data_IF_434932222682
#
_entry.id   IF_434932222682
#
_cell.length_a   1.000
_cell.length_b   1.000
_cell.length_c   1.000
_cell.angle_alpha   90.00
_cell.angle_beta   90.00
_cell.angle_gamma   90.00
#
_symmetry.space_group_name_H-M   'P 1'
#
loop_
_entity.id
_entity.type
_entity.pdbx_description
1 polymer ?
#
# COMPACT_ATOMS: atom_id res chain seq x y z
N UNK A 1 -30.45 37.07 -63.64
CA UNK A 1 -30.43 37.40 -62.31
C UNK A 1 -30.95 36.14 -61.31
N UNK A 2 -32.01 35.40 -61.96
CA UNK A 2 -32.85 34.39 -61.19
C UNK A 2 -32.14 33.14 -60.73
N UNK A 3 -31.24 32.92 -61.57
CA UNK A 3 -30.78 31.26 -61.07
C UNK A 3 -29.40 31.30 -60.39
N UNK A 4 -28.33 32.55 -60.38
CA UNK A 4 -27.61 32.50 -59.13
C UNK A 4 -27.93 32.80 -57.65
N UNK A 5 -29.16 33.19 -57.34
CA UNK A 5 -30.05 33.38 -56.28
C UNK A 5 -30.03 31.86 -55.46
N UNK A 6 -30.29 30.91 -57.02
CA UNK A 6 -30.94 30.13 -56.19
C UNK A 6 -29.42 29.30 -55.42
N UNK A 7 -28.53 29.21 -56.19
CA UNK A 7 -27.40 28.17 -56.11
C UNK A 7 -26.58 28.78 -54.51
N UNK A 8 -26.76 30.43 -54.67
CA UNK A 8 -26.16 30.84 -53.19
C UNK A 8 -26.92 30.44 -52.04
N UNK A 9 -28.16 30.50 -51.81
CA UNK A 9 -29.42 30.23 -51.09
C UNK A 9 -29.29 28.53 -50.82
N UNK A 10 -29.13 27.69 -51.41
CA UNK A 10 -28.49 26.45 -51.45
C UNK A 10 -27.43 26.00 -50.67
N UNK A 11 -26.33 26.80 -51.03
CA UNK A 11 -25.01 26.48 -50.21
C UNK A 11 -25.11 27.61 -48.91
N UNK A 12 -25.63 28.65 -48.60
CA UNK A 12 -25.77 29.28 -46.99
C UNK A 12 -26.95 28.59 -46.14
N UNK A 13 -28.05 27.74 -46.94
CA UNK A 13 -28.42 26.52 -46.11
C UNK A 13 -28.04 25.22 -45.70
N UNK A 14 -26.60 24.62 -46.64
CA UNK A 14 -26.18 24.18 -46.39
C UNK A 14 -24.83 24.19 -45.27
N UNK A 15 -24.38 24.99 -45.39
CA UNK A 15 -23.11 25.66 -44.55
C UNK A 15 -24.03 25.87 -43.09
N UNK A 16 -25.34 27.07 -42.85
CA UNK A 16 -26.17 26.75 -41.70
C UNK A 16 -26.53 25.75 -41.33
N UNK A 17 -26.61 24.41 -41.81
CA UNK A 17 -27.44 23.08 -41.29
C UNK A 17 -25.76 22.51 -40.61
N UNK A 18 -24.37 22.72 -41.76
CA UNK A 18 -23.64 21.64 -41.04
C UNK A 18 -22.84 22.41 -39.67
N UNK A 19 -23.11 23.66 -39.55
CA UNK A 19 -22.77 24.82 -38.06
C UNK A 19 -24.10 24.13 -37.19
N UNK A 20 -25.32 23.93 -37.83
CA UNK A 20 -26.16 23.51 -36.61
C UNK A 20 -26.12 21.96 -36.05
N UNK A 21 -25.76 21.19 -36.96
CA UNK A 21 -25.10 20.03 -36.82
C UNK A 21 -23.58 19.73 -35.88
N UNK A 22 -22.69 20.39 -36.26
CA UNK A 22 -21.45 20.48 -35.53
C UNK A 22 -21.86 20.98 -34.41
N UNK A 23 -22.66 21.69 -33.72
CA UNK A 23 -22.99 22.58 -32.44
C UNK A 23 -23.61 21.80 -31.74
N UNK A 24 -24.32 20.74 -31.78
CA UNK A 24 -25.33 19.78 -31.84
C UNK A 24 -24.44 19.26 -30.95
N UNK A 25 -23.95 18.26 -32.17
CA UNK A 25 -22.78 16.94 -31.82
C UNK A 25 -21.68 17.87 -31.02
N UNK A 26 -21.09 18.93 -31.41
CA UNK A 26 -20.11 19.35 -29.55
C UNK A 26 -20.90 19.68 -28.28
N UNK A 27 -22.28 20.59 -28.36
CA UNK A 27 -23.11 20.12 -27.37
C UNK A 27 -23.40 18.44 -26.20
N UNK A 28 -23.82 17.52 -27.34
CA UNK A 28 -23.77 16.34 -27.19
C UNK A 28 -22.81 15.55 -26.74
N UNK A 29 -21.31 15.85 -27.07
CA UNK A 29 -19.99 15.43 -26.99
C UNK A 29 -19.55 16.40 -25.11
N UNK A 30 -19.81 17.43 -25.14
CA UNK A 30 -19.68 18.11 -23.80
C UNK A 30 -20.53 17.63 -23.09
N UNK A 31 -21.68 17.23 -23.40
CA UNK A 31 -22.85 17.32 -22.20
C UNK A 31 -22.27 15.20 -21.98
N UNK A 32 -21.49 14.39 -22.71
CA UNK A 32 -21.47 13.47 -22.88
C UNK A 32 -20.01 12.93 -22.00
N UNK A 33 -18.87 14.22 -22.15
CA UNK A 33 -17.53 14.16 -21.15
C UNK A 33 -17.25 15.36 -20.42
N UNK A 34 -17.74 15.48 -19.15
CA UNK A 34 -17.22 16.52 -18.05
C UNK A 34 -18.09 15.52 -16.99
N UNK A 35 -17.84 15.04 -16.22
CA UNK A 35 -17.06 15.81 -14.13
C UNK A 35 -18.03 16.59 -14.15
N UNK A 36 -19.03 16.26 -12.98
CA UNK A 36 -20.22 17.25 -11.93
C UNK A 36 -19.11 17.62 -11.46
N UNK A 37 -18.18 18.69 -11.55
CA UNK A 37 -17.52 19.73 -10.48
C UNK A 37 -18.30 19.95 -9.45
N UNK A 38 -18.18 19.00 -8.07
CA UNK A 38 -18.43 20.07 -7.25
C UNK A 38 -17.62 20.31 -6.05
N UNK A 39 -17.68 22.10 -5.97
CA UNK A 39 -16.89 22.51 -4.83
C UNK A 39 -17.39 21.81 -3.27
N UNK A 40 -16.51 21.43 -2.76
CA UNK A 40 -16.67 21.28 -1.10
C UNK A 40 -17.90 20.41 -0.33
N UNK A 41 -16.99 18.64 -0.31
CA UNK A 41 -17.97 17.91 0.48
C UNK A 41 -17.06 16.25 0.20
N UNK A 42 -17.00 15.93 1.42
CA UNK A 42 -16.54 14.18 1.48
C UNK A 42 -17.01 12.93 0.81
N UNK A 43 -16.40 12.46 0.16
CA UNK A 43 -16.63 11.20 -0.63
C UNK A 43 -17.88 10.68 0.27
N UNK A 44 -18.57 10.05 0.05
CA UNK A 44 -19.78 8.92 0.80
C UNK A 44 -19.91 8.29 -0.88
N UNK A 45 -19.75 6.56 -0.60
CA UNK A 45 -20.54 5.95 -1.57
C UNK A 45 -21.62 6.38 -2.16
N UNK A 46 -22.06 5.74 -2.96
CA UNK A 46 -23.50 6.19 -4.17
C UNK A 46 -24.49 4.49 -3.70
N UNK A 47 -25.54 5.57 -3.47
CA UNK A 47 -26.57 4.02 -2.86
C UNK A 47 -26.87 3.10 -4.05
N UNK A 48 -27.21 2.04 -4.22
CA UNK A 48 -27.58 1.13 -5.12
C UNK A 48 -28.93 1.92 -5.68
N UNK A 49 -28.96 1.55 -7.40
CA UNK A 49 -30.36 1.88 -7.85
C UNK A 49 -31.19 0.68 -7.73
N UNK A 50 -32.23 0.59 -7.63
CA UNK A 50 -32.88 -0.06 -7.31
C UNK A 50 -33.28 -1.19 -8.84
N UNK A 51 -33.14 -2.08 -9.07
CA UNK A 51 -33.26 -2.87 -10.18
C UNK A 51 -34.44 -3.97 -10.06
N UNK A 52 -35.34 -3.21 -9.75
CA UNK A 52 -36.48 -4.56 -9.87
C UNK A 52 -36.59 -4.53 -11.37
N UNK A 53 -36.74 -6.00 -11.92
CA UNK A 53 -36.95 -6.25 -13.10
C UNK A 53 -35.88 -6.97 -13.32
N UNK A 54 -35.78 -8.27 -12.92
CA UNK A 54 -35.06 -9.70 -13.42
C UNK A 54 -35.56 -10.83 -12.83
N UNK A 55 -36.47 -11.50 -13.48
CA UNK A 55 -37.36 -12.68 -13.05
C UNK A 55 -36.06 -13.78 -12.68
N UNK A 56 -36.56 -14.26 -11.33
CA UNK A 56 -35.60 -15.18 -10.70
C UNK A 56 -35.68 -16.65 -11.20
N UNK A 57 -34.56 -17.36 -11.64
CA UNK A 57 -34.57 -19.03 -12.26
C UNK A 57 -35.26 -19.85 -11.18
N UNK A 58 -36.22 -20.79 -10.66
CA UNK A 58 -36.67 -21.30 -10.03
C UNK A 58 -36.22 -22.81 -9.64
N UNK A 59 -36.04 -22.54 -8.28
CA UNK A 59 -35.33 -24.07 -7.68
C UNK A 59 -36.42 -24.78 -7.56
N UNK A 60 -36.05 -26.18 -8.61
CA UNK A 60 -36.73 -27.78 -8.45
C UNK A 60 -36.76 -27.99 -6.87
N UNK A 61 -37.58 -28.59 -6.36
CA UNK A 61 -37.98 -29.31 -5.31
C UNK A 61 -37.27 -30.84 -5.39
N UNK A 62 -37.00 -31.40 -3.78
CA UNK A 62 -36.66 -32.42 -3.50
C UNK A 62 -37.64 -33.44 -4.03
N UNK A 63 -37.00 -34.86 -4.25
CA UNK A 63 -37.94 -35.94 -3.55
C UNK A 63 -37.35 -37.06 -2.66
N UNK A 64 -38.12 -37.62 -1.11
CA UNK A 64 -37.79 -38.26 -0.36
C UNK A 64 -36.53 -39.69 -0.45
N UNK A 65 -36.47 -39.74 0.79
CA UNK A 65 -35.33 -41.05 1.13
C UNK A 65 -35.47 -42.34 1.38
N UNK A 66 -34.46 -42.85 1.04
CA UNK A 66 -34.27 -44.21 1.17
C UNK A 66 -33.37 -44.88 2.35
N UNK A 67 -32.85 -45.92 3.16
CA UNK A 67 -32.52 -46.20 3.98
C UNK A 67 -31.27 -46.87 3.65
N UNK A 68 -29.97 -47.68 4.47
CA UNK A 68 -29.26 -48.34 4.31
C UNK A 68 -28.24 -48.09 5.45
N UNK A 69 -27.96 -48.79 6.48
CA UNK A 69 -26.92 -48.94 7.41
C UNK A 69 -25.52 -49.56 6.61
N UNK A 70 -24.07 -49.01 6.87
CA UNK A 70 -23.36 -49.55 7.46
C UNK A 70 -21.79 -48.65 7.98
N UNK A 71 -22.29 -48.39 9.17
CA UNK A 71 -20.89 -48.15 9.31
C UNK A 71 -19.47 -48.96 10.28
N UNK A 72 -18.25 -48.30 10.12
CA UNK A 72 -17.18 -48.90 10.72
C UNK A 72 -15.81 -48.48 9.65
N UNK A 73 -14.59 -47.67 10.22
CA UNK A 73 -14.33 -46.97 11.93
C UNK A 73 -13.40 -45.91 11.18
N UNK A 74 -13.20 -45.01 12.51
CA UNK A 74 -11.93 -44.32 12.60
C UNK A 74 -12.18 -43.65 13.93
N UNK A 75 -12.19 -43.85 14.52
CA UNK A 75 -12.16 -43.38 16.30
C UNK A 75 -10.56 -42.20 16.71
N UNK A 76 -10.68 -41.26 16.50
CA UNK A 76 -9.49 -39.91 17.28
C UNK A 76 -10.33 -38.91 18.02
N UNK A 77 -10.20 -38.84 18.81
CA UNK A 77 -10.96 -38.02 20.02
C UNK A 77 -10.41 -36.70 19.87
N UNK A 78 -11.42 -36.01 19.58
CA UNK A 78 -11.25 -34.18 19.56
C UNK A 78 -11.42 -33.83 21.08
N UNK A 79 -11.02 -33.20 21.80
CA UNK A 79 -12.03 -32.34 23.24
C UNK A 79 -11.65 -30.93 22.50
N UNK A 80 -12.92 -30.29 22.86
CA UNK A 80 -13.03 -29.01 22.66
C UNK A 80 -12.06 -28.54 23.99
N UNK A 81 -10.67 -27.20 23.37
CA UNK A 81 -9.94 -26.69 23.81
C UNK A 81 -10.82 -25.37 24.21
N UNK A 82 -11.53 -25.03 25.28
CA UNK A 82 -12.06 -23.25 26.04
C UNK A 82 -10.76 -23.02 26.50
N UNK A 83 -10.14 -22.05 26.04
CA UNK A 83 -9.28 -21.72 27.03
C UNK A 83 -8.93 -20.08 26.47
N UNK A 84 -9.57 -19.37 27.46
CA UNK A 84 -9.41 -18.06 27.61
C UNK A 84 -7.90 -17.58 28.57
N UNK A 85 -7.23 -16.70 28.06
CA UNK A 85 -6.05 -16.25 28.35
C UNK A 85 -5.32 -16.60 29.63
N UNK A 86 -4.23 -17.33 28.63
CA UNK A 86 -2.63 -17.90 29.46
C UNK A 86 -1.81 -16.83 29.39
N UNK A 87 -1.70 -15.68 30.06
CA UNK A 87 -0.15 -15.32 30.24
C UNK A 87 0.64 -16.26 30.64
N UNK A 88 1.58 -16.82 29.69
CA UNK A 88 2.35 -17.57 29.93
C UNK A 88 3.83 -16.65 30.43
N UNK A 89 4.44 -17.43 31.37
CA UNK A 89 6.11 -16.26 31.58
C UNK A 89 6.85 -15.76 30.26
N UNK A 90 6.61 -16.07 29.48
CA UNK A 90 6.55 -15.94 27.85
C UNK A 90 6.90 -14.18 27.16
N UNK A 91 5.22 -13.53 27.35
CA UNK A 91 5.08 -12.41 26.99
C UNK A 91 5.66 -11.50 27.97
N UNK A 92 6.25 -10.13 27.06
CA UNK A 92 6.67 -8.90 27.43
C UNK A 92 5.88 -7.56 26.96
N UNK A 93 5.69 -7.10 27.83
CA UNK A 93 5.42 -5.50 27.46
C UNK A 93 5.95 -4.74 26.53
N UNK A 94 6.05 -4.65 25.18
CA UNK A 94 6.99 -3.63 24.25
C UNK A 94 6.46 -2.58 24.38
N UNK A 95 5.48 -1.75 24.84
CA UNK A 95 5.61 -0.34 25.23
C UNK A 95 6.33 0.60 24.95
N UNK A 96 6.96 1.91 25.20
CA UNK A 96 7.41 2.35 25.47
C UNK A 96 7.19 3.47 25.92
N UNK A 97 6.42 3.71 27.08
CA UNK A 97 5.68 4.56 27.89
C UNK A 97 6.45 5.76 28.29
N UNK A 98 7.87 5.99 28.46
CA UNK A 98 8.58 6.81 28.74
C UNK A 98 8.41 8.09 27.54
N UNK A 99 8.52 7.42 26.22
CA UNK A 99 9.00 7.93 24.73
C UNK A 99 7.37 8.57 24.46
N UNK A 100 6.06 7.81 25.00
CA UNK A 100 4.82 8.05 24.28
C UNK A 100 4.33 8.90 24.94
N UNK A 101 4.82 8.90 26.41
CA UNK A 101 4.40 10.23 27.56
C UNK A 101 5.10 11.79 26.75
N UNK A 102 6.44 11.56 26.43
CA UNK A 102 7.43 12.42 25.64
C UNK A 102 6.76 13.33 24.79
N UNK A 103 6.36 12.33 23.90
CA UNK A 103 5.96 12.50 22.43
C UNK A 103 4.46 12.93 22.55
N UNK A 104 3.50 12.53 23.77
CA UNK A 104 2.43 13.05 23.36
C UNK A 104 2.19 14.64 24.06
N UNK A 105 3.12 15.18 24.41
CA UNK A 105 3.55 16.39 25.22
C UNK A 105 3.88 17.32 23.65
N UNK A 106 4.73 16.58 22.76
CA UNK A 106 5.73 17.57 21.60
C UNK A 106 4.54 18.51 20.86
N UNK A 107 5.23 19.98 20.99
CA UNK A 107 4.83 21.10 20.52
C UNK A 107 5.41 21.86 18.94
N UNK A 108 4.98 21.68 18.09
CA UNK A 108 5.70 22.53 16.70
C UNK A 108 4.65 22.14 15.84
N UNK A 109 5.58 22.36 14.63
CA UNK A 109 4.68 22.04 13.04
C UNK A 109 4.58 20.31 12.99
N UNK A 110 3.21 20.09 12.94
CA UNK A 110 3.41 18.49 12.32
C UNK A 110 3.38 17.59 13.09
N UNK A 111 3.64 18.07 15.20
CA UNK A 111 3.28 17.37 16.13
C UNK A 111 2.10 16.85 16.76
N UNK A 112 2.20 15.87 16.85
CA UNK A 112 0.67 14.92 16.88
C UNK A 112 -0.15 14.33 15.67
N UNK A 113 0.56 14.42 14.69
CA UNK A 113 0.33 14.08 13.34
C UNK A 113 -0.50 15.42 13.25
N UNK A 114 -0.54 16.70 13.57
CA UNK A 114 -1.79 17.43 13.22
C UNK A 114 -1.10 18.77 11.96
N UNK A 115 -2.20 18.91 10.93
CA UNK A 115 -2.19 19.47 10.04
C UNK A 115 -0.79 20.72 10.09
N UNK A 116 -0.09 20.81 9.11
CA UNK A 116 1.11 21.68 9.23
C UNK A 116 0.40 22.60 7.90
N UNK A 117 0.03 24.12 7.66
CA UNK A 117 0.37 24.97 7.10
C UNK A 117 1.17 25.99 6.45
N UNK A 118 1.78 26.15 5.40
CA UNK A 118 2.99 27.18 5.78
C UNK A 118 2.54 28.00 5.52
N UNK A 119 3.31 29.65 6.10
CA UNK A 119 2.99 30.96 6.06
C UNK A 119 3.73 31.26 4.69
N UNK A 120 2.47 32.78 4.68
CA UNK A 120 1.95 32.87 3.90
C UNK A 120 3.86 33.78 2.77
N UNK A 121 3.42 33.49 1.35
CA UNK A 121 4.92 34.12 0.27
C UNK A 121 5.74 33.14 0.40
N UNK A 122 5.11 31.46 0.42
CA UNK A 122 6.46 30.84 0.05
C UNK A 122 5.88 29.70 -0.90
N UNK A 123 4.57 30.37 -1.99
CA UNK A 123 3.84 29.96 -2.46
C UNK A 123 4.60 28.97 -3.51
N UNK A 124 5.62 30.12 -4.28
CA UNK A 124 6.60 29.87 -5.64
C UNK A 124 7.54 28.41 -4.99
N UNK A 125 7.76 28.88 -4.03
CA UNK A 125 9.13 27.35 -3.56
C UNK A 125 7.66 26.19 -3.49
N UNK A 126 7.05 26.82 -2.69
CA UNK A 126 6.08 24.79 -2.59
C UNK A 126 5.87 24.41 -4.06
N UNK A 127 5.42 25.21 -5.25
CA UNK A 127 4.63 24.54 -6.55
C UNK A 127 6.04 23.96 -7.20
N UNK A 128 7.57 24.80 -6.84
CA UNK A 128 8.80 24.01 -7.41
C UNK A 128 8.86 22.54 -6.79
N UNK A 129 8.84 23.02 -5.39
CA UNK A 129 9.33 21.76 -4.78
C UNK A 129 7.77 20.87 -4.58
N UNK A 130 6.85 20.79 -4.99
CA UNK A 130 5.87 19.84 -5.76
C UNK A 130 5.76 19.35 -6.54
N UNK A 131 5.75 20.03 -7.64
CA UNK A 131 5.97 19.69 -9.20
C UNK A 131 7.40 18.13 -9.38
N UNK A 132 8.50 18.42 -8.13
CA UNK A 132 9.18 17.53 -8.47
C UNK A 132 9.18 15.91 -7.50
N UNK A 133 8.34 16.04 -6.72
CA UNK A 133 7.95 15.46 -5.58
C UNK A 133 6.38 14.83 -5.57
N UNK A 134 5.45 15.76 -6.33
CA UNK A 134 4.11 15.34 -5.97
C UNK A 134 3.19 15.02 -4.75
N UNK A 135 3.78 15.91 -3.58
CA UNK A 135 3.40 16.43 -2.30
C UNK A 135 3.91 17.70 -1.99
N UNK A 136 4.28 17.89 -1.36
CA UNK A 136 4.30 19.69 -0.32
C UNK A 136 5.49 19.27 0.44
N UNK A 137 6.54 19.05 -0.33
CA UNK A 137 8.14 18.78 0.45
C UNK A 137 8.42 20.22 1.22
N UNK A 138 7.89 21.00 1.01
CA UNK A 138 8.42 22.74 1.51
C UNK A 138 7.18 22.62 3.05
N UNK A 139 6.25 21.90 2.98
CA UNK A 139 5.54 21.59 4.12
C UNK A 139 6.50 20.73 4.92
N UNK A 140 7.06 19.50 4.97
CA UNK A 140 7.79 18.48 5.45
C UNK A 140 9.17 19.00 5.91
N UNK A 141 9.76 20.17 5.42
CA UNK A 141 11.11 20.69 5.64
C UNK A 141 10.66 21.82 7.01
N UNK A 142 9.57 21.60 7.23
CA UNK A 142 9.28 22.92 8.58
C UNK A 142 9.30 21.70 9.17
N UNK A 143 8.34 20.52 9.17
CA UNK A 143 8.29 19.60 10.52
C UNK A 143 9.32 18.90 10.69
N UNK A 144 9.71 18.56 12.59
CA UNK A 144 10.59 18.22 12.73
C UNK A 144 10.74 16.50 12.13
N UNK A 145 11.70 16.43 11.48
CA UNK A 145 12.17 15.08 11.69
C UNK A 145 11.58 14.02 12.64
N UNK A 146 12.09 14.07 13.46
CA UNK A 146 11.56 13.18 14.50
C UNK A 146 9.84 13.55 15.51
N UNK A 147 9.04 14.44 13.97
CA UNK A 147 7.79 14.38 14.99
C UNK A 147 6.66 14.05 15.71
N UNK A 148 6.06 13.70 16.92
CA UNK A 148 5.52 12.94 17.16
C UNK A 148 3.70 12.62 16.51
N UNK A 149 3.67 11.41 16.37
CA UNK A 149 2.11 10.78 15.88
C UNK A 149 1.52 10.49 16.85
N UNK A 150 -0.08 11.12 16.35
CA UNK A 150 -1.40 10.17 17.23
C UNK A 150 -0.99 8.71 17.50
N UNK A 151 -1.23 7.88 18.43
CA UNK A 151 -1.24 6.90 18.84
C UNK A 151 -3.24 6.36 18.40
N UNK A 152 -3.15 6.40 17.24
CA UNK A 152 -4.58 6.33 16.66
C UNK A 152 -5.32 4.60 16.31
N UNK A 153 -4.20 3.91 17.34
CA UNK A 153 -4.71 2.27 17.17
C UNK A 153 -6.12 2.30 18.52
N UNK A 154 -5.98 0.76 18.08
CA UNK A 154 -7.43 -0.01 19.07
C UNK A 154 -7.26 0.39 20.32
N UNK A 155 -8.07 0.68 21.32
CA UNK A 155 -7.91 1.02 23.04
C UNK A 155 -7.14 -0.99 23.37
N UNK A 156 -7.38 -1.69 22.60
CA UNK A 156 -7.29 -3.05 22.91
C UNK A 156 -5.23 -3.57 22.79
N UNK A 157 -4.93 -2.43 21.84
CA UNK A 157 -3.72 -3.04 21.29
C UNK A 157 -2.62 -2.29 22.23
N UNK A 158 -2.97 -1.23 22.81
CA UNK A 158 -2.26 -0.69 24.31
C UNK A 158 -2.11 -1.53 25.14
N UNK A 159 -2.69 -2.44 25.54
CA UNK A 159 -2.84 -3.59 26.47
C UNK A 159 -1.72 -5.04 25.97
N UNK A 160 -2.09 -4.78 24.46
CA UNK A 160 -1.02 -6.30 24.03
C UNK A 160 0.36 -6.35 24.58
N UNK A 161 0.42 -7.44 24.57
CA UNK A 161 1.72 -8.01 24.84
C UNK A 161 2.32 -8.99 24.03
N UNK A 162 3.44 -9.10 24.24
CA UNK A 162 4.27 -9.97 22.65
C UNK A 162 4.75 -10.79 22.92
N UNK A 163 5.63 -11.87 22.26
CA UNK A 163 6.84 -12.68 23.05
C UNK A 163 7.87 -12.04 23.34
N UNK A 164 8.54 -12.45 24.40
CA UNK A 164 9.86 -11.88 24.67
C UNK A 164 11.24 -11.91 23.95
N UNK A 165 10.98 -13.50 22.81
CA UNK A 165 12.07 -13.52 21.89
C UNK A 165 11.24 -13.38 20.74
N UNK A 166 11.76 -12.12 20.07
CA UNK A 166 11.64 -11.53 18.41
C UNK A 166 12.80 -12.05 17.76
N UNK A 167 12.47 -12.44 16.49
CA UNK A 167 13.67 -12.07 15.52
C UNK A 167 14.19 -9.96 15.45
N UNK A 168 15.47 -10.61 14.62
CA UNK A 168 15.68 -9.38 14.37
C UNK A 168 14.97 -9.00 12.89
N UNK A 169 15.45 -7.80 12.65
CA UNK A 169 15.06 -6.94 11.73
C UNK A 169 15.84 -5.89 10.84
N UNK A 170 16.35 -6.53 9.37
CA UNK A 170 16.71 -5.68 8.67
C UNK A 170 15.43 -4.95 7.80
N UNK A 171 15.47 -3.52 7.87
CA UNK A 171 14.32 -2.19 6.68
C UNK A 171 15.04 -2.02 5.82
N UNK A 172 14.56 -2.55 4.79
CA UNK A 172 14.86 -1.74 3.36
C UNK A 172 13.85 -1.27 2.89
N UNK A 173 14.69 0.19 2.33
CA UNK A 173 13.91 1.35 2.26
C UNK A 173 14.20 1.70 0.58
N UNK A 174 13.61 1.08 -0.33
CA UNK A 174 13.88 1.49 -1.82
C UNK A 174 13.31 2.85 -2.12
N UNK A 175 14.76 3.78 -2.90
CA UNK A 175 13.89 4.97 -3.09
C UNK A 175 15.10 5.27 -4.37
N UNK A 176 14.08 6.32 -4.98
CA UNK A 176 14.67 7.27 -6.00
C UNK A 176 14.18 8.41 -6.33
N UNK A 177 15.29 9.58 -6.23
CA UNK A 177 14.94 11.49 -6.50
C UNK A 177 14.26 10.99 -5.23
N UNK A 178 13.96 10.94 -4.07
CA UNK A 178 12.87 11.15 -2.71
C UNK A 178 13.42 12.66 -2.62
N UNK A 179 12.42 12.91 -1.43
CA UNK A 179 12.90 14.47 -0.73
C UNK A 179 13.57 14.15 0.32
N UNK A 180 14.56 14.89 0.62
CA UNK A 180 15.64 14.65 1.95
C UNK A 180 14.91 14.44 3.02
N UNK A 181 14.04 15.58 3.62
CA UNK A 181 13.01 14.99 4.50
C UNK A 181 12.27 14.41 5.14
N UNK A 182 11.89 13.21 3.96
CA UNK A 182 10.61 12.35 3.98
C UNK A 182 11.32 11.19 3.99
N UNK A 183 12.79 11.44 3.59
CA UNK A 183 13.68 9.92 3.49
C UNK A 183 14.04 9.81 5.17
N UNK A 184 14.91 10.69 5.51
CA UNK A 184 15.11 10.94 6.53
C UNK A 184 14.36 10.58 8.05
N UNK A 185 13.13 11.20 7.47
CA UNK A 185 11.75 11.52 8.57
C UNK A 185 11.91 9.46 8.69
N UNK A 186 11.26 8.83 7.70
CA UNK A 186 11.43 7.38 7.02
C UNK A 186 12.34 7.12 8.08
N UNK A 187 13.87 6.68 8.32
CA UNK A 187 14.97 6.45 8.54
C UNK A 187 14.44 6.66 10.46
N UNK A 188 14.49 7.97 10.48
CA UNK A 188 14.17 8.25 12.26
C UNK A 188 13.51 7.89 12.64
N UNK A 189 12.00 7.95 11.93
CA UNK A 189 11.01 6.80 13.34
C UNK A 189 11.09 5.48 13.16
N UNK A 190 11.61 4.65 11.95
CA UNK A 190 11.97 3.15 12.23
C UNK A 190 12.74 3.14 13.48
N UNK A 191 13.89 3.83 13.50
CA UNK A 191 14.85 3.92 14.58
C UNK A 191 14.52 4.27 15.94
N UNK A 192 13.84 5.95 16.13
CA UNK A 192 13.40 6.02 17.05
C UNK A 192 11.96 5.10 17.75
N UNK A 193 11.42 4.39 16.97
CA UNK A 193 9.94 3.82 17.51
C UNK A 193 10.11 2.62 17.79
N UNK A 194 11.00 1.46 17.10
CA UNK A 194 11.66 0.43 17.22
C UNK A 194 12.35 -0.08 18.70
N UNK A 195 12.06 -1.12 19.64
CA UNK A 195 12.53 -1.49 20.69
C UNK A 195 14.07 -1.78 20.08
N UNK A 196 15.10 -0.82 20.96
CA UNK A 196 16.50 -1.44 21.09
C UNK A 196 16.78 -3.09 20.78
N UNK A 197 17.55 -3.12 19.80
CA UNK A 197 18.52 -4.71 19.56
C UNK A 197 17.46 -5.26 18.53
N UNK A 198 16.00 -4.74 18.11
CA UNK A 198 15.59 -5.29 17.41
C UNK A 198 15.74 -4.85 15.38
N UNK A 199 15.77 -3.92 15.67
CA UNK A 199 16.20 -3.31 14.63
C UNK A 199 17.88 -3.76 14.41
N UNK A 200 18.41 -4.88 13.06
CA UNK A 200 19.41 -4.64 12.93
C UNK A 200 20.14 -3.83 12.00
N UNK A 201 19.46 -3.26 11.11
CA UNK A 201 20.06 -2.12 9.92
C UNK A 201 18.85 -1.79 9.32
N UNK A 202 18.84 -0.68 8.93
CA UNK A 202 18.62 0.04 8.16
C UNK A 202 18.79 0.60 6.44
N UNK A 203 18.62 -0.45 5.37
CA UNK A 203 19.27 -0.27 4.11
C UNK A 203 18.30 1.05 2.83
N UNK A 204 19.13 1.71 2.92
CA UNK A 204 18.56 2.51 2.28
C UNK A 204 18.85 2.37 0.58
N UNK A 205 18.22 1.53 0.13
CA UNK A 205 18.30 1.22 -1.82
C UNK A 205 18.27 2.34 -2.92
N UNK A 206 19.16 3.05 -2.83
CA UNK A 206 19.18 4.12 -4.10
C UNK A 206 19.30 3.45 -5.22
N UNK A 207 17.88 3.46 -6.39
CA UNK A 207 17.71 3.20 -7.03
C UNK A 207 17.81 4.33 -8.40
N UNK A 208 19.23 4.41 -8.35
CA UNK A 208 19.74 5.66 -9.38
C UNK A 208 19.34 7.06 -9.32
N UNK A 209 19.36 7.19 -8.18
CA UNK A 209 18.75 9.12 -7.82
C UNK A 209 19.86 9.88 -8.62
N UNK A 210 19.60 11.07 -9.40
CA UNK A 210 20.22 12.21 -10.03
C UNK A 210 20.39 13.38 -8.90
N UNK A 211 19.62 13.55 -7.77
CA UNK A 211 19.82 14.59 -6.99
C UNK A 211 20.89 14.50 -5.96
N UNK A 212 21.93 15.53 -6.31
CA UNK A 212 23.29 15.30 -5.58
C UNK A 212 23.06 15.10 -4.31
N UNK A 213 21.76 16.02 -3.71
CA UNK A 213 22.20 15.68 -2.20
C UNK A 213 21.50 14.03 -1.45
N UNK A 214 21.46 13.36 -2.35
CA UNK A 214 21.06 12.10 -2.15
C UNK A 214 22.47 11.10 -2.18
N UNK A 215 23.41 11.79 -2.90
CA UNK A 215 24.89 11.32 -2.79
C UNK A 215 25.64 11.45 -1.88
N UNK A 216 26.49 11.86 -2.06
CA UNK A 216 27.45 11.80 -0.51
C UNK A 216 27.30 12.61 0.69
N UNK A 217 26.34 13.83 0.01
CA UNK A 217 25.53 14.61 1.73
C UNK A 217 24.30 13.65 2.72
N UNK A 218 24.18 12.59 1.64
CA UNK A 218 23.27 11.76 2.38
C UNK A 218 24.17 10.77 3.20
N UNK A 219 25.34 9.95 2.74
CA UNK A 219 26.16 9.45 3.23
C UNK A 219 26.85 10.01 4.20
N UNK A 220 27.61 11.61 4.17
CA UNK A 220 28.02 11.94 5.62
C UNK A 220 26.86 12.10 6.55
N UNK A 221 25.68 12.81 6.00
CA UNK A 221 24.42 12.91 7.06
C UNK A 221 24.40 11.82 7.89
N UNK A 222 24.22 10.25 7.31
CA UNK A 222 23.81 9.15 7.68
C UNK A 222 24.65 8.68 8.89
N UNK A 223 26.36 8.82 8.36
CA UNK A 223 27.73 8.47 9.17
C UNK A 223 27.54 9.70 10.35
N UNK A 224 26.99 10.50 10.23
CA UNK A 224 27.31 11.90 11.51
C UNK A 224 26.11 10.87 12.24
N UNK A 225 25.02 10.83 11.84
CA UNK A 225 23.92 11.02 12.97
C UNK A 225 22.68 9.94 13.05
N UNK A 226 23.01 8.49 12.56
CA UNK A 226 22.67 7.47 12.58
C UNK A 226 23.18 6.39 12.88
N UNK A 227 23.03 5.52 13.78
CA UNK A 227 23.50 3.83 13.76
C UNK A 227 22.98 3.29 13.10
N UNK A 228 23.64 2.15 12.12
CA UNK A 228 23.17 1.00 11.42
C UNK A 228 22.31 1.28 10.26
N UNK A 229 22.46 2.22 10.38
CA UNK A 229 21.75 3.25 8.65
C UNK A 229 22.82 2.97 7.68
N UNK A 230 22.52 2.25 5.91
CA UNK A 230 23.40 2.74 5.51
C UNK A 230 22.43 2.61 3.88
N UNK A 231 23.30 3.11 3.14
CA UNK A 231 23.11 3.29 1.28
C UNK A 231 23.55 2.18 1.01
N UNK A 232 23.03 1.43 -0.35
CA UNK A 232 23.43 0.76 -1.22
C UNK A 232 22.36 1.58 -2.61
N UNK A 233 23.94 1.50 -3.31
CA UNK A 233 23.43 2.40 -4.75
C UNK A 233 23.34 1.12 -5.46
N UNK A 234 22.56 1.09 -7.06
CA UNK A 234 22.42 0.59 -7.91
C UNK A 234 23.11 1.35 -9.01
N UNK A 235 23.84 0.84 -9.98
CA UNK A 235 24.92 1.36 -11.34
C UNK A 235 24.16 1.56 -12.35
N UNK A 236 22.61 1.60 -12.06
CA UNK A 236 21.51 1.86 -13.38
C UNK A 236 19.90 1.72 -12.79
N UNK A 237 19.17 2.53 -13.04
CA UNK A 237 17.85 2.54 -12.83
C UNK A 237 17.64 1.27 -12.85
N UNK A 238 16.99 0.51 -12.02
CA UNK A 238 16.36 -0.78 -12.03
C UNK A 238 14.85 -0.66 -11.52
N UNK A 239 14.51 0.46 -11.38
CA UNK A 239 12.70 -0.13 -10.32
C UNK A 239 12.76 -0.41 -9.28
N UNK A 240 11.45 0.10 -8.80
CA UNK A 240 11.00 -0.11 -7.14
C UNK A 240 11.72 -1.76 -6.73
N UNK A 241 10.53 -2.57 -7.64
CA UNK A 241 10.74 -4.25 -7.36
C UNK A 241 12.39 -4.45 -7.37
N UNK A 242 13.35 -4.20 -7.74
CA UNK A 242 14.46 -4.57 -8.20
C UNK A 242 15.57 -3.89 -7.05
N UNK A 243 15.36 -2.73 -6.76
CA UNK A 243 15.45 -2.01 -5.55
C UNK A 243 15.50 -2.48 -4.22
N UNK A 244 14.61 -2.91 -4.33
CA UNK A 244 13.42 -3.86 -3.04
C UNK A 244 15.01 -5.24 -3.70
N UNK A 245 14.69 -5.99 -4.51
CA UNK A 245 15.79 -6.68 -4.04
C UNK A 245 17.16 -7.02 -4.02
N UNK A 246 18.01 -5.80 -4.94
CA UNK A 246 19.45 -5.11 -3.69
C UNK A 246 19.36 -5.35 -2.48
N UNK A 247 18.23 -4.45 -1.88
CA UNK A 247 18.31 -4.60 -0.40
C UNK A 247 18.22 -5.17 0.48
N UNK A 248 17.12 -6.38 -0.13
CA UNK A 248 17.44 -7.47 0.04
C UNK A 248 18.25 -8.38 0.27
N UNK A 249 18.78 -7.93 -0.62
CA UNK A 249 20.74 -9.12 -0.77
C UNK A 249 21.76 -8.98 0.01
N UNK A 250 21.27 -7.39 0.43
CA UNK A 250 22.65 -6.92 1.63
C UNK A 250 21.98 -6.82 3.11
N UNK A 251 20.52 -7.31 2.97
CA UNK A 251 20.08 -7.40 4.78
C UNK A 251 20.21 -8.95 5.02
N UNK A 252 20.98 -9.19 6.77
CA UNK A 252 21.64 -9.82 7.75
C UNK A 252 20.47 -9.72 8.59
N UNK A 253 19.42 -9.62 8.97
CA UNK A 253 18.36 -9.59 9.65
C UNK A 253 17.67 -11.16 9.50
N UNK A 254 17.05 -11.38 10.68
CA UNK A 254 16.38 -12.59 10.54
C UNK A 254 15.08 -12.63 9.38
N UNK A 255 14.40 -10.75 9.74
CA UNK A 255 13.24 -10.75 9.12
C UNK A 255 13.25 -9.61 8.03
N UNK A 256 13.00 -9.88 7.10
CA UNK A 256 13.12 -8.66 6.13
C UNK A 256 11.72 -7.60 6.04
N UNK A 257 12.10 -6.14 6.52
CA UNK A 257 10.53 -5.54 6.63
C UNK A 257 10.89 -4.65 5.01
N UNK A 258 10.24 -4.33 4.22
CA UNK A 258 10.39 -3.51 3.29
C UNK A 258 9.22 -2.13 3.64
N UNK A 259 9.49 -0.86 3.45
CA UNK A 259 8.71 0.00 3.86
C UNK A 259 9.13 1.19 2.80
N UNK A 260 8.36 2.03 2.04
CA UNK A 260 8.45 2.94 1.54
C UNK A 260 8.94 4.44 2.02
N UNK A 261 10.29 5.05 0.96
CA UNK A 261 10.89 5.92 1.35
C UNK A 261 10.39 7.44 2.29
N UNK A 262 8.91 7.13 1.97
CA UNK A 262 8.03 8.39 2.22
C UNK A 262 6.49 7.77 3.54
N UNK A 263 7.30 7.17 4.55
CA UNK A 263 6.75 6.28 5.87
C UNK A 263 7.06 7.09 6.98
N UNK A 264 5.80 6.99 7.90
CA UNK A 264 6.25 7.22 9.63
C UNK A 264 5.95 6.01 9.83
N UNK A 265 6.27 5.19 11.36
CA UNK A 265 6.51 4.54 11.87
C UNK A 265 5.67 5.12 13.31
N UNK A 266 4.29 4.28 13.66
CA UNK A 266 3.99 4.30 14.54
C UNK A 266 4.17 3.98 16.24
N UNK A 267 3.86 4.34 16.95
CA UNK A 267 4.33 3.60 18.62
C UNK A 267 3.89 1.97 18.40
N UNK A 268 5.15 1.42 19.16
CA UNK A 268 5.05 0.24 19.13
C UNK A 268 4.65 -0.73 17.87
N UNK A 269 4.82 -0.19 16.68
CA UNK A 269 4.75 -0.97 15.24
C UNK A 269 5.51 -1.88 14.69
N UNK A 270 7.15 -2.45 15.84
CA UNK A 270 7.19 -3.62 15.38
C UNK A 270 7.13 -4.59 16.15
N UNK A 271 6.45 -4.83 17.59
CA UNK A 271 6.23 -6.51 17.85
C UNK A 271 5.21 -7.04 17.38
N UNK A 272 4.18 -6.27 16.67
CA UNK A 272 2.79 -7.04 16.67
C UNK A 272 3.18 -7.21 14.80
N UNK A 273 4.22 -6.65 14.39
CA UNK A 273 4.48 -7.21 12.42
C UNK A 273 5.84 -8.34 12.88
N UNK A 274 6.34 -8.73 14.17
CA UNK A 274 7.20 -9.37 13.94
C UNK A 274 6.63 -10.83 14.59
N UNK A 275 5.88 -10.63 15.85
CA UNK A 275 5.37 -11.79 16.59
C UNK A 275 4.85 -12.54 15.65
N UNK A 276 3.82 -12.77 14.76
CA UNK A 276 3.34 -13.99 13.85
C UNK A 276 4.09 -14.71 12.78
N UNK A 277 5.53 -13.63 12.39
CA UNK A 277 6.74 -14.26 11.68
C UNK A 277 7.60 -15.44 12.99
N UNK A 278 7.63 -14.58 14.15
CA UNK A 278 8.24 -15.36 15.13
C UNK A 278 7.90 -16.84 15.40
N UNK A 279 6.28 -17.33 15.68
CA UNK A 279 5.07 -18.06 15.62
C UNK A 279 5.31 -19.23 14.15
N UNK A 280 5.15 -18.59 13.13
CA UNK A 280 5.38 -19.08 12.02
C UNK A 280 6.27 -18.46 11.00
N UNK A 281 7.51 -18.99 10.63
CA UNK A 281 8.61 -18.21 9.71
C UNK A 281 7.87 -18.42 8.36
N UNK A 282 7.08 -18.54 7.76
CA UNK A 282 6.24 -18.72 6.70
C UNK A 282 5.10 -17.77 6.60
N UNK A 283 4.62 -17.05 7.80
CA UNK A 283 3.83 -16.02 7.62
C UNK A 283 4.75 -14.47 7.37
N UNK A 284 3.81 -14.33 6.31
CA UNK A 284 4.03 -12.74 6.01
C UNK A 284 3.07 -11.50 6.42
N UNK A 285 3.77 -10.39 6.93
CA UNK A 285 2.78 -9.47 8.42
C UNK A 285 2.97 -8.20 7.66
N UNK A 286 1.44 -7.55 7.12
CA UNK A 286 1.47 -5.95 6.95
C UNK A 286 0.70 -4.85 7.49
N UNK A 287 1.57 -4.14 8.12
CA UNK A 287 0.93 -3.20 8.62
C UNK A 287 -0.10 -2.28 8.35
N UNK A 288 -1.13 -1.60 9.45
CA UNK A 288 -2.22 -0.99 8.83
C UNK A 288 -1.10 0.43 7.85
N UNK A 289 -1.74 0.74 6.77
CA UNK A 289 -1.47 1.89 5.83
C UNK A 289 -2.03 2.92 6.38
N UNK A 290 -1.45 3.75 6.90
CA UNK A 290 -2.52 5.31 7.93
C UNK A 290 -1.95 6.19 6.32
N UNK A 291 -3.04 7.30 6.46
CA UNK A 291 -2.50 8.00 5.35
C UNK A 291 -1.64 9.38 6.03
N UNK A 292 -0.49 9.69 5.28
CA UNK A 292 -0.52 11.30 5.52
C UNK A 292 -0.37 11.95 4.40
N UNK A 293 -0.96 12.93 4.25
CA UNK A 293 -1.95 14.11 3.23
C UNK A 293 -0.56 14.86 2.98
N UNK A 294 -0.60 14.76 1.74
CA UNK A 294 0.43 14.91 0.69
C UNK A 294 0.64 16.32 0.69
N UNK A 295 -0.82 17.55 1.37
CA UNK A 295 -0.45 18.79 0.95
C UNK A 295 -0.11 19.51 2.37
N UNK A 296 -0.97 18.91 4.00
CA UNK A 296 -0.67 19.04 5.19
C UNK A 296 0.04 18.06 6.31
N UNK A 297 0.46 16.87 5.61
CA UNK A 297 1.36 16.50 6.78
C UNK A 297 0.36 15.69 7.79
N UNK A 298 -0.73 16.07 7.90
CA UNK A 298 -1.75 15.33 8.64
C UNK A 298 -1.68 14.12 8.39
N UNK A 299 -1.58 13.27 9.99
CA UNK A 299 -1.35 11.58 10.30
C UNK A 299 -3.34 11.36 10.68
N UNK A 300 -3.88 10.61 9.57
CA UNK A 300 -5.03 9.95 10.00
C UNK A 300 -4.71 8.38 9.53
N UNK A 301 -6.15 7.39 10.33
CA UNK A 301 -6.26 6.01 9.90
C UNK A 301 -7.23 6.35 8.14
N UNK A 302 -6.17 5.55 7.43
CA UNK A 302 -6.88 5.15 6.08
C UNK A 302 -8.89 4.90 6.29
N UNK A 303 -8.38 3.74 7.37
CA UNK A 303 -9.54 3.30 7.67
C UNK A 303 -9.36 1.99 9.33
N UNK A 304 -9.78 1.73 10.00
CA UNK A 304 -9.81 0.18 10.27
C UNK A 304 -9.72 -1.32 10.16
N UNK A 305 -8.99 -1.42 9.18
CA UNK A 305 -8.84 -2.80 8.37
C UNK A 305 -9.83 -2.88 7.39
N UNK A 306 -8.80 -3.68 5.88
CA UNK A 306 -9.58 -4.10 4.96
C UNK A 306 -8.75 -4.71 4.05
N UNK A 307 -9.47 -6.33 3.90
CA UNK A 307 -8.81 -7.23 2.94
C UNK A 307 -7.89 -6.90 1.55
N UNK A 308 -7.32 -6.69 1.54
CA UNK A 308 -6.69 -6.38 -0.05
C UNK A 308 -7.45 -7.74 -0.92
N UNK A 309 -7.47 -6.94 -2.29
CA UNK A 309 -8.18 -7.85 -3.09
C UNK A 309 -7.60 -7.36 -4.81
N UNK A 310 -8.11 -7.46 -5.63
CA UNK A 310 -8.03 -7.00 -6.85
C UNK A 310 -9.38 -7.00 -7.79
N UNK A 311 -9.61 -5.92 -8.95
CA UNK A 311 -10.64 -6.25 -9.77
C UNK A 311 -9.70 -7.14 -11.02
N UNK A 312 -10.40 -7.71 -12.41
CA UNK A 312 -10.03 -8.51 -13.03
C UNK A 312 -9.37 -7.67 -13.78
N UNK A 313 -8.97 -6.68 -13.92
CA UNK A 313 -8.17 -5.25 -14.95
C UNK A 313 -6.81 -5.83 -13.64
N UNK A 314 -6.36 -6.05 -12.72
CA UNK A 314 -5.02 -6.38 -11.57
C UNK A 314 -5.18 -4.85 -10.95
N UNK A 315 -6.17 -3.98 -11.13
CA UNK A 315 -6.29 -2.78 -10.18
C UNK A 315 -6.21 -3.21 -8.58
N UNK A 316 -5.52 -3.12 -7.27
CA UNK A 316 -5.69 -3.20 -5.95
C UNK A 316 -7.15 -3.06 -5.52
N UNK A 317 -7.56 -3.34 -4.73
CA UNK A 317 -9.35 -3.35 -4.09
C UNK A 317 -9.10 -3.66 -2.68
N UNK A 318 -10.20 -2.93 -2.04
CA UNK A 318 -10.34 -3.18 -0.38
C UNK A 318 -11.02 -3.85 -0.33
N UNK A 319 -11.65 -4.91 0.45
CA UNK A 319 -12.90 -5.78 0.61
C UNK A 319 -13.33 -5.58 2.29
N UNK A 320 -14.44 -5.41 2.44
CA UNK A 320 -14.63 -5.69 4.23
C UNK A 320 -13.97 -6.76 4.44
N UNK A 321 -14.16 -6.16 6.07
CA UNK A 321 -13.29 -7.26 6.77
C UNK A 321 -14.82 -8.49 7.44
N UNK A 322 -14.00 -9.54 7.59
CA UNK A 322 -15.29 -10.63 7.49
C UNK A 322 -15.63 -10.18 9.15
N UNK A 323 -17.07 -11.00 9.99
CA UNK A 323 -17.40 -10.83 10.74
C UNK A 323 -16.64 -11.25 12.14
N UNK A 324 -16.05 -12.15 11.87
CA UNK A 324 -15.00 -12.57 13.05
C UNK A 324 -13.77 -11.94 12.78
N UNK A 325 -13.50 -11.47 12.67
CA UNK A 325 -12.05 -10.71 12.31
C UNK A 325 -12.88 -8.96 12.82
N UNK A 326 -13.91 -8.46 12.48
CA UNK A 326 -14.34 -7.59 12.68
C UNK A 326 -14.59 -7.34 14.69
N UNK A 327 -14.92 -8.22 15.35
CA UNK A 327 -15.18 -9.01 17.10
C UNK A 327 -14.11 -8.89 17.15
N UNK A 328 -12.84 -8.97 16.48
CA UNK A 328 -11.33 -9.42 16.88
C UNK A 328 -10.30 -8.62 16.53
N UNK A 329 -10.75 -7.12 16.79
CA UNK A 329 -10.36 -5.91 16.33
C UNK A 329 -8.66 -5.54 16.35
N UNK A 330 -8.22 -5.99 17.26
CA UNK A 330 -7.01 -6.34 17.86
C UNK A 330 -5.70 -7.58 17.04
N UNK A 331 -6.43 -8.70 17.03
CA UNK A 331 -5.53 -9.60 16.00
C UNK A 331 -5.63 -9.66 14.75
N UNK A 332 -4.12 -10.31 14.21
CA UNK A 332 -3.77 -10.14 12.85
C UNK A 332 -5.43 -11.12 12.12
N UNK A 333 -5.62 -10.78 11.07
CA UNK A 333 -6.41 -11.10 10.09
C UNK A 333 -5.91 -11.41 8.80
N UNK A 334 -6.36 -12.49 7.97
CA UNK A 334 -5.86 -12.71 6.85
C UNK A 334 -6.38 -12.10 5.66
N UNK A 335 -5.59 -11.67 4.88
CA UNK A 335 -5.58 -10.63 3.68
C UNK A 335 -5.16 -11.49 2.82
N UNK A 336 -5.78 -11.48 1.51
CA UNK A 336 -5.57 -12.35 0.46
C UNK A 336 -4.49 -11.46 -0.55
N UNK A 337 -4.14 -10.22 -0.57
CA UNK A 337 -3.53 -9.37 -1.55
C UNK A 337 -3.35 -8.38 -0.46
N UNK A 338 -1.74 -8.74 -0.55
CA UNK A 338 -0.84 -7.14 0.35
C UNK A 338 -1.31 -5.88 -0.65
N UNK A 339 -0.76 -4.41 -0.27
CA UNK A 339 -0.59 -3.18 -1.03
C UNK A 339 0.47 -3.43 -1.37
N UNK A 340 1.26 -3.87 -0.97
CA UNK A 340 2.85 -3.97 -1.49
C UNK A 340 4.02 -3.30 -0.96
N UNK A 341 3.52 -1.88 -0.91
CA UNK A 341 4.46 -0.78 -0.22
C UNK A 341 5.52 -0.99 1.55
N UNK A 342 4.46 -1.71 1.88
CA UNK A 342 4.60 -2.15 3.26
C UNK A 342 4.62 -3.48 4.30
N UNK A 343 5.85 -4.17 4.57
CA UNK A 343 5.30 -5.57 5.08
C UNK A 343 6.76 -6.02 5.55
N UNK A 344 6.44 -7.06 6.07
CA UNK A 344 7.52 -7.90 7.05
C UNK A 344 7.28 -9.11 6.70
N UNK A 345 8.16 -10.06 6.75
CA UNK A 345 8.57 -11.45 5.53
C UNK A 345 9.86 -12.61 6.28
N UNK A 346 10.16 -13.57 6.93
CA UNK A 346 11.67 -14.08 7.20
C UNK A 346 12.09 -14.04 5.97
N UNK A 347 13.30 -13.71 6.44
CA UNK A 347 14.43 -13.48 5.28
C UNK A 347 14.59 -14.91 4.66
N UNK A 348 14.65 -15.86 5.26
CA UNK A 348 14.95 -17.38 4.69
C UNK A 348 13.57 -17.58 4.30
N UNK A 349 11.94 -17.40 4.44
CA UNK A 349 11.29 -17.74 3.31
C UNK A 349 11.01 -16.74 2.31
N UNK A 350 11.41 -15.44 2.36
CA UNK A 350 11.46 -14.48 1.02
C UNK A 350 12.44 -15.19 0.15
N UNK A 351 13.09 -15.70 0.13
CA UNK A 351 14.29 -16.59 -0.52
C UNK A 351 14.21 -17.99 -1.19
N UNK A 352 13.17 -18.66 -0.15
CA UNK A 352 13.03 -20.10 -0.29
C UNK A 352 11.75 -19.76 -1.47
N UNK A 353 10.99 -18.76 -1.76
CA UNK A 353 9.85 -18.12 -2.65
C UNK A 353 10.62 -17.62 -4.05
N UNK A 354 12.16 -17.53 -3.63
CA UNK A 354 13.02 -16.74 -4.78
C UNK A 354 12.57 -15.59 -4.67
N UNK A 355 11.91 -14.96 -3.70
CA UNK A 355 11.69 -13.39 -4.03
C UNK A 355 11.00 -12.95 -4.74
N UNK A 356 11.28 -11.56 -5.40
CA UNK A 356 9.93 -11.31 -6.50
C UNK A 356 10.82 -11.63 -7.94
N UNK A 357 9.88 -11.62 -8.80
CA UNK A 357 10.46 -12.26 -10.25
C UNK A 357 11.05 -11.06 -10.57
N UNK A 358 12.54 -11.37 -11.43
CA UNK A 358 13.52 -10.54 -11.67
C UNK A 358 12.92 -9.79 -13.01
N UNK A 359 12.04 -10.33 -13.70
CA UNK A 359 11.60 -9.97 -15.19
C UNK A 359 10.68 -8.53 -14.77
N UNK A 360 10.21 -8.34 -13.65
CA UNK A 360 9.23 -7.50 -13.41
C UNK A 360 10.15 -6.56 -13.54
N UNK A 361 9.46 -4.83 -13.83
CA UNK A 361 10.25 -3.41 -14.08
C UNK A 361 9.33 -2.84 -13.45
N UNK A 362 9.78 -1.55 -13.28
CA UNK A 362 9.86 -0.84 -12.74
C UNK A 362 9.08 -0.24 -11.27
N UNK A 363 7.66 -0.91 -11.27
CA UNK A 363 6.58 -0.68 -10.38
C UNK A 363 5.12 -1.86 -10.78
N UNK A 364 4.75 -2.29 -10.66
CA UNK A 364 3.75 -2.53 -10.58
C UNK A 364 3.49 -4.67 -10.91
N UNK A 365 2.54 -5.07 -10.24
CA UNK A 365 2.47 -7.00 -10.34
C UNK A 365 3.04 -7.23 -9.24
N UNK A 366 3.86 -7.02 -8.31
CA UNK A 366 5.42 -7.39 -7.59
C UNK A 366 4.25 -7.66 -5.94
N UNK A 367 3.40 -6.97 -5.88
CA UNK A 367 2.41 -7.42 -5.04
C UNK A 367 1.21 -8.17 -4.92
N UNK A 368 1.15 -8.70 -5.91
CA UNK A 368 -0.26 -9.89 -6.79
C UNK A 368 1.09 -11.26 -6.75
N UNK A 369 2.24 -11.32 -7.35
CA UNK A 369 3.30 -12.16 -7.82
C UNK A 369 3.54 -12.74 -6.16
N UNK A 370 3.93 -12.00 -4.92
CA UNK A 370 4.03 -12.55 -4.16
C UNK A 370 3.36 -12.79 -3.24
N UNK A 371 1.96 -11.77 -2.92
CA UNK A 371 0.95 -12.61 -2.33
C UNK A 371 0.38 -14.37 -2.67
N UNK A 372 0.28 -14.48 -4.22
CA UNK A 372 -0.09 -16.12 -4.90
C UNK A 372 1.09 -16.69 -4.05
N UNK A 373 2.61 -16.38 -4.32
CA UNK A 373 3.34 -17.21 -3.72
C UNK A 373 2.89 -17.73 -2.32
N UNK A 374 3.15 -16.67 -1.47
CA UNK A 374 2.61 -16.94 -0.21
C UNK A 374 1.92 -17.84 -0.35
N UNK A 375 0.26 -17.42 -0.45
CA UNK A 375 -1.01 -18.25 -0.17
C UNK A 375 -0.65 -20.23 -1.21
N UNK A 376 -0.49 -19.88 -2.16
CA UNK A 376 0.08 -21.34 -2.96
C UNK A 376 1.09 -22.21 -3.16
N UNK A 377 1.85 -21.78 -2.40
CA UNK A 377 3.46 -22.36 -1.73
C UNK A 377 3.28 -22.66 -0.13
N UNK A 378 2.16 -22.32 0.31
CA UNK A 378 2.17 -22.89 1.31
C UNK A 378 2.09 -22.07 3.25
N UNK A 379 2.34 -20.90 2.64
CA UNK A 379 2.72 -19.54 3.53
C UNK A 379 0.99 -19.15 4.06
N UNK A 380 1.33 -18.11 5.06
CA UNK A 380 0.04 -17.00 5.30
C UNK A 380 0.07 -15.47 5.24
N UNK A 381 -0.74 -15.14 4.74
CA UNK A 381 -0.61 -13.63 4.97
C UNK A 381 -1.53 -12.76 5.89
N UNK A 382 -1.25 -11.94 6.72
CA UNK A 382 -2.03 -11.31 7.55
C UNK A 382 -1.67 -9.84 7.72
N UNK A 383 -2.77 -9.21 7.86
CA UNK A 383 -2.89 -7.68 8.62
C UNK A 383 -2.72 -7.83 9.95
N UNK A 384 -1.50 -6.99 10.15
CA UNK A 384 -1.84 -6.70 12.22
C UNK A 384 -2.23 -5.59 12.64
N UNK A 385 -3.45 -5.12 13.08
CA UNK A 385 -3.81 -3.63 13.18
C UNK A 385 -3.37 -3.00 14.76
N UNK A 386 -2.80 -3.78 14.90
CA UNK A 386 -1.88 -3.15 16.66
C UNK A 386 -0.31 -2.26 15.57
N UNK A 387 0.11 -2.85 14.48
CA UNK A 387 1.26 -2.47 13.64
C UNK A 387 0.48 -1.46 13.07
N UNK A 388 0.78 -0.10 12.63
CA UNK A 388 0.63 1.16 12.03
C UNK A 388 1.75 1.87 11.81
N UNK A 389 1.77 2.21 10.37
CA UNK A 389 2.70 3.11 9.93
C UNK A 389 2.02 3.93 8.64
N UNK A 390 2.49 5.22 8.89
CA UNK A 390 1.87 6.29 7.61
C UNK A 390 2.65 6.60 6.88
N UNK A 391 1.83 6.87 5.45
CA UNK A 391 2.70 6.57 4.48
C UNK A 391 1.80 7.72 3.09
N UNK A 392 3.23 8.62 2.72
CA UNK A 392 2.54 9.60 1.67
C UNK A 392 1.99 9.27 0.30
N UNK A 393 0.25 9.40 0.53
CA UNK A 393 -0.18 9.18 -0.94
C UNK A 393 0.05 10.65 -1.96
N UNK A 394 1.37 10.20 -2.54
CA UNK A 394 1.10 11.66 -3.54
C UNK A 394 0.17 12.09 -4.49
N UNK A 395 -0.21 13.27 -4.79
CA UNK A 395 -1.21 14.00 -5.84
C UNK A 395 -0.95 12.96 -7.15
N UNK A 396 0.36 12.97 -7.53
CA UNK A 396 0.88 12.64 -8.84
C UNK A 396 2.14 12.08 -8.75
N UNK A 397 2.27 10.79 -9.40
CA UNK A 397 4.30 10.20 -9.35
C UNK A 397 5.05 11.29 -10.32
N UNK A 398 5.76 12.10 -9.84
CA UNK A 398 7.01 13.00 -10.26
C UNK A 398 7.34 12.49 -11.29
N UNK A 399 7.97 10.96 -11.10
CA UNK A 399 9.15 9.98 -11.91
C UNK A 399 8.85 10.25 -13.14
N UNK A 400 9.43 10.47 -14.41
CA UNK A 400 9.30 10.07 -15.74
C UNK A 400 8.98 8.34 -15.86
N UNK A 401 8.24 8.18 -16.55
CA UNK A 401 7.99 6.59 -16.91
C UNK A 401 9.57 6.02 -17.98
N UNK A 402 10.34 4.84 -17.18
CA UNK A 402 11.69 5.12 -17.68
C UNK A 402 11.81 4.80 -19.58
N UNK A 403 10.43 4.95 -20.05
CA UNK A 403 9.94 5.07 -21.12
C UNK A 403 10.29 3.50 -22.20
N UNK A 404 9.67 2.78 -21.36
CA UNK A 404 10.13 1.01 -21.50
C UNK A 404 8.54 0.94 -21.74
N UNK A 405 7.60 1.09 -22.70
CA UNK A 405 6.54 0.81 -23.30
C UNK A 405 5.35 0.92 -22.25
N UNK A 406 4.30 -0.28 -22.10
CA UNK A 406 3.26 -0.59 -20.89
C UNK A 406 3.77 -2.34 -20.46
N UNK A 407 5.07 -1.58 -19.54
CA UNK A 407 5.80 -2.05 -18.49
C UNK A 407 4.31 -2.78 -17.15
N UNK A 408 3.78 -1.92 -16.96
CA UNK A 408 3.04 -2.72 -16.16
C UNK A 408 1.66 -3.66 -16.79
N UNK A 409 1.70 -3.63 -18.09
CA UNK A 409 0.70 -4.68 -18.92
C UNK A 409 1.65 -6.15 -18.99
N UNK A 410 3.00 -6.02 -19.31
CA UNK A 410 3.82 -6.81 -19.15
C UNK A 410 3.99 -7.54 -18.00
N UNK A 411 4.47 -6.67 -16.71
CA UNK A 411 4.33 -7.14 -15.38
C UNK A 411 3.37 -8.01 -15.09
N UNK A 412 1.62 -7.66 -15.50
CA UNK A 412 0.68 -8.00 -15.19
C UNK A 412 0.52 -9.85 -15.86
N UNK A 413 0.93 -9.28 -17.05
CA UNK A 413 1.12 -10.54 -17.77
C UNK A 413 1.83 -11.91 -17.33
N UNK A 414 2.96 -11.66 -16.87
CA UNK A 414 4.54 -12.63 -16.31
C UNK A 414 3.33 -12.95 -14.35
N UNK A 415 2.65 -12.54 -14.39
CA UNK A 415 1.96 -12.88 -12.96
C UNK A 415 0.73 -13.94 -13.66
N UNK A 416 0.06 -13.37 -14.66
CA UNK A 416 -0.92 -13.98 -14.35
C UNK A 416 -0.52 -15.59 -15.25
N UNK A 417 0.26 -15.67 -16.15
CA UNK A 417 0.81 -16.51 -16.77
C UNK A 417 1.18 -17.62 -15.93
N UNK A 418 1.81 -17.14 -14.89
CA UNK A 418 2.45 -18.01 -13.79
C UNK A 418 1.67 -18.75 -12.97
N UNK A 419 0.89 -17.36 -12.13
CA UNK A 419 0.37 -17.96 -10.70
C UNK A 419 -1.90 -17.57 -11.05
N UNK A 420 -2.16 -17.74 -12.00
CA UNK A 420 -3.57 -17.16 -12.00
C UNK A 420 -4.14 -17.90 -12.81
N UNK A 421 -3.02 -19.79 -13.93
CA UNK A 421 -4.62 -20.90 -14.49
C UNK A 421 -4.93 -20.05 -15.36
N UNK A 422 -6.25 -21.25 -15.39
CA UNK A 422 -7.30 -20.49 -16.15
C UNK A 422 -7.97 -18.83 -15.67
N UNK A 423 -8.04 -18.22 -14.58
CA UNK A 423 -8.39 -17.39 -14.30
C UNK A 423 -7.75 -15.99 -15.03
N UNK A 424 -6.59 -16.37 -15.42
CA UNK A 424 -5.96 -15.21 -16.65
C UNK A 424 -6.74 -14.76 -17.80
N UNK A 425 -7.63 -15.83 -18.19
CA UNK A 425 -8.56 -15.30 -19.16
C UNK A 425 -9.73 -14.36 -19.12
N UNK A 426 -10.08 -13.96 -17.56
CA UNK A 426 -10.62 -12.78 -17.15
C UNK A 426 -9.62 -11.48 -17.20
N UNK A 427 -8.69 -11.35 -17.64
CA UNK A 427 -7.52 -10.33 -17.66
C UNK A 427 -7.68 -10.23 -18.79
N UNK A 428 -7.01 -11.21 -19.83
CA UNK A 428 -7.07 -11.03 -21.12
C UNK A 428 -8.41 -10.56 -22.18
N UNK A 429 -9.67 -10.71 -21.42
CA UNK A 429 -10.93 -10.41 -21.79
C UNK A 429 -11.06 -9.42 -21.30
N UNK A 430 -10.29 -8.43 -20.82
CA UNK A 430 -10.73 -7.17 -20.29
C UNK A 430 -9.06 -6.10 -20.93
N UNK A 431 -8.38 -6.62 -21.05
CA UNK A 431 -7.22 -6.48 -21.84
C UNK A 431 -6.39 -6.93 -22.73
N UNK A 432 -6.91 -6.91 -24.47
CA UNK A 432 -7.04 -7.83 -25.00
C UNK A 432 -5.49 -7.72 -25.62
N UNK A 433 -4.91 -6.76 -25.68
CA UNK A 433 -3.48 -6.38 -25.62
C UNK A 433 -2.61 -7.36 -25.25
N UNK A 434 -2.72 -7.80 -24.01
CA UNK A 434 -1.61 -8.56 -23.12
C UNK A 434 -1.32 -9.44 -23.13
N UNK A 435 -2.21 -10.54 -24.17
CA UNK A 435 -2.44 -11.84 -24.93
C UNK A 435 -1.03 -12.17 -25.73
N UNK A 436 -0.94 -10.93 -26.73
CA UNK A 436 0.47 -11.12 -27.34
C UNK A 436 1.41 -10.61 -27.20
#
# INVERSE_FOLDING_TARGET
MRRNTKKLLKLVTSALLVVLCTSLLFRTFVSYQMLDYVPGGSFLPRAPRDTNDVAAPRVPSKPAAATGDKASELKAAAKPSSDAGGSTEKDRDWHNYPQMQKEASAKGPGEQGLAFFLPAGLEQKKEQLYKVNGFNALASDFISLNRSLPDIRHPGCRKKRYVKELPTASVVVPFHNEHWTTLLRTATSVLNRSPPGLIKEIILADDFSNKDQLKKPLEDYIAKHFTNVHVVRATKREGLIRARLMGARQATGDVLIFLDSHTEANTNWLPPLLEPIAKDYRTVVCPFIDVIDYETFAYRAQDEGARGSFDWELYYKRLPLLPDDLAKPTEPFKSPVMAGGLFAISRKYFWELGGYDEGLDVWGGEQYELSFKIWQCGGTMVDAPCSRVGHIYRKFAPFPNPGIGDFVGRNYRRVAEVWMDEYKEHLYHRRPHYRH
#
